data_IF_435744646005
#
_entry.id   IF_435744646005
#
_cell.length_a   1.000
_cell.length_b   1.000
_cell.length_c   1.000
_cell.angle_alpha   90.00
_cell.angle_beta   90.00
_cell.angle_gamma   90.00
#
_symmetry.space_group_name_H-M   'P 1'
#
loop_
_entity.id
_entity.type
_entity.pdbx_description
1 polymer ?
#
# COMPACT_ATOMS: atom_id res chain seq x y z
N UNK A 1 -10.97 12.79 -45.04
CA UNK A 1 -10.19 14.12 -43.85
C UNK A 1 -11.06 13.15 -42.69
N UNK A 2 -11.39 12.19 -42.27
CA UNK A 2 -11.99 11.50 -40.99
C UNK A 2 -11.30 11.17 -40.66
N UNK A 3 -9.86 10.79 -40.51
CA UNK A 3 -9.39 9.69 -39.39
C UNK A 3 -8.69 10.90 -37.85
N UNK A 4 -8.68 12.21 -38.44
CA UNK A 4 -8.24 13.26 -37.39
C UNK A 4 -9.31 13.50 -36.19
N UNK A 5 -10.48 13.36 -36.76
CA UNK A 5 -11.88 13.39 -36.08
C UNK A 5 -12.31 11.75 -35.34
N UNK A 6 -12.03 11.23 -35.52
CA UNK A 6 -12.08 9.97 -35.36
C UNK A 6 -11.13 9.19 -33.61
N UNK A 7 -9.87 9.98 -34.04
CA UNK A 7 -9.10 9.70 -33.41
C UNK A 7 -9.11 10.93 -31.96
N UNK A 8 -9.38 11.68 -32.53
CA UNK A 8 -9.89 12.97 -31.20
C UNK A 8 -11.14 12.52 -30.16
N UNK A 9 -12.20 11.91 -30.85
CA UNK A 9 -13.44 11.10 -30.65
C UNK A 9 -13.17 10.08 -29.16
N UNK A 10 -11.93 9.08 -29.85
CA UNK A 10 -11.75 7.94 -29.23
C UNK A 10 -10.73 8.55 -28.27
N UNK A 11 -9.55 9.03 -28.12
CA UNK A 11 -8.71 9.82 -27.20
C UNK A 11 -9.56 10.63 -25.93
N UNK A 12 -10.92 11.65 -26.33
CA UNK A 12 -11.97 12.17 -25.51
C UNK A 12 -12.50 10.87 -24.83
N UNK A 13 -13.25 10.01 -26.03
CA UNK A 13 -14.06 8.73 -24.92
C UNK A 13 -13.17 8.13 -23.55
N UNK A 14 -12.12 7.40 -24.24
CA UNK A 14 -11.43 7.03 -23.28
C UNK A 14 -10.61 8.04 -21.85
N UNK A 15 -10.61 9.39 -22.41
CA UNK A 15 -10.37 10.26 -21.22
C UNK A 15 -11.36 10.48 -20.53
N UNK A 16 -12.71 10.42 -21.27
CA UNK A 16 -14.03 10.47 -20.32
C UNK A 16 -13.98 9.11 -19.25
N UNK A 17 -13.59 8.26 -19.69
CA UNK A 17 -13.97 7.37 -19.24
C UNK A 17 -12.79 7.12 -17.98
N UNK A 18 -11.76 7.02 -18.06
CA UNK A 18 -10.71 6.81 -16.84
C UNK A 18 -10.68 7.71 -15.59
N UNK A 19 -11.70 8.76 -15.63
CA UNK A 19 -11.65 9.99 -15.09
C UNK A 19 -12.32 8.98 -13.56
N UNK A 20 -13.61 9.29 -13.77
CA UNK A 20 -14.27 8.31 -13.08
C UNK A 20 -13.62 7.33 -12.23
N UNK A 21 -12.55 6.49 -13.02
CA UNK A 21 -12.14 5.19 -12.19
C UNK A 21 -11.04 6.06 -11.11
N UNK A 22 -10.28 6.78 -11.57
CA UNK A 22 -8.91 7.25 -11.21
C UNK A 22 -9.85 8.22 -10.23
N UNK A 23 -11.07 8.90 -9.88
CA UNK A 23 -11.50 9.39 -8.90
C UNK A 23 -11.68 8.39 -7.86
N UNK A 24 -12.05 7.15 -8.39
CA UNK A 24 -12.77 5.87 -7.28
C UNK A 24 -11.66 5.51 -6.20
N UNK A 25 -10.46 5.22 -7.10
CA UNK A 25 -9.14 4.78 -6.96
C UNK A 25 -8.46 5.63 -6.32
N UNK A 26 -8.58 7.17 -6.13
CA UNK A 26 -8.13 7.78 -5.04
C UNK A 26 -8.93 8.76 -3.91
N UNK A 27 -10.22 7.89 -4.10
CA UNK A 27 -10.99 8.04 -2.72
C UNK A 27 -10.53 6.89 -1.87
N UNK A 28 -10.25 5.72 -2.91
CA UNK A 28 -9.88 4.61 -2.13
C UNK A 28 -8.56 4.46 -1.48
N UNK A 29 -7.73 4.96 -1.76
CA UNK A 29 -6.01 5.52 -1.30
C UNK A 29 -6.29 6.10 0.10
N UNK A 30 -6.97 7.85 -0.25
CA UNK A 30 -7.66 8.36 0.87
C UNK A 30 -7.79 7.89 1.91
N UNK A 31 -8.98 6.78 1.63
CA UNK A 31 -9.66 5.97 3.06
C UNK A 31 -8.81 5.11 3.23
N UNK A 32 -7.96 4.60 3.14
CA UNK A 32 -6.78 3.45 3.58
C UNK A 32 -5.90 3.77 4.31
N UNK A 33 -5.32 4.84 3.39
CA UNK A 33 -4.22 6.07 4.21
C UNK A 33 -4.19 6.62 5.43
N UNK A 34 -5.97 7.18 5.81
CA UNK A 34 -6.48 7.40 6.84
C UNK A 34 -6.29 6.43 8.37
N UNK A 35 -5.91 5.38 7.53
CA UNK A 35 -6.00 3.97 8.87
C UNK A 35 -4.54 3.66 8.86
N UNK A 36 -3.70 4.08 7.88
CA UNK A 36 -2.63 3.20 7.64
C UNK A 36 -1.78 3.34 9.13
N UNK A 37 -1.91 3.91 10.12
CA UNK A 37 -1.03 4.05 11.62
C UNK A 37 -1.55 3.15 12.30
N UNK A 38 -2.97 3.19 12.51
CA UNK A 38 -3.47 2.16 13.21
C UNK A 38 -3.45 0.73 13.06
N UNK A 39 -3.59 0.80 11.47
CA UNK A 39 -3.30 -0.87 11.27
C UNK A 39 -1.83 -0.93 11.69
N UNK A 40 -0.80 -0.60 11.20
CA UNK A 40 0.47 -0.13 11.99
C UNK A 40 0.76 -0.56 13.18
N UNK A 41 -0.07 0.12 14.43
CA UNK A 41 -0.08 0.09 15.51
C UNK A 41 -0.81 -1.14 16.33
N UNK A 42 -1.97 -1.93 15.49
CA UNK A 42 -2.52 -3.14 15.64
C UNK A 42 -1.39 -4.32 15.59
N UNK A 43 -0.72 -4.15 14.29
CA UNK A 43 0.28 -5.44 13.92
C UNK A 43 1.55 -5.52 15.22
N UNK A 44 1.54 -3.94 15.48
CA UNK A 44 2.99 -3.92 16.66
C UNK A 44 2.60 -4.62 17.90
N UNK A 45 1.44 -4.30 18.24
CA UNK A 45 0.97 -5.05 19.27
C UNK A 45 0.24 -6.47 19.15
N UNK A 46 0.05 -6.60 18.48
CA UNK A 46 0.00 -8.65 18.14
C UNK A 46 1.47 -9.21 18.16
N UNK A 47 2.57 -8.33 17.72
CA UNK A 47 3.58 -8.88 17.39
C UNK A 47 4.31 -8.46 19.18
N UNK A 48 3.90 -7.90 19.44
CA UNK A 48 4.81 -7.76 21.11
C UNK A 48 3.71 -8.79 22.45
N UNK A 49 2.49 -9.31 21.64
CA UNK A 49 1.54 -9.97 22.57
C UNK A 49 1.83 -11.63 22.63
N UNK A 50 2.58 -11.74 21.27
CA UNK A 50 3.65 -13.21 21.40
C UNK A 50 4.59 -13.50 22.10
N UNK A 51 4.11 -14.19 23.08
CA UNK A 51 4.95 -14.97 24.49
C UNK A 51 5.79 -15.00 24.17
N UNK A 52 6.63 -15.88 23.07
CA UNK A 52 8.27 -15.97 22.49
C UNK A 52 9.04 -15.04 22.40
N UNK A 53 9.73 -14.32 23.32
CA UNK A 53 10.70 -13.92 22.65
C UNK A 53 11.82 -14.06 21.60
N UNK A 54 12.22 -15.56 21.32
CA UNK A 54 12.91 -16.33 20.82
C UNK A 54 12.62 -16.80 19.22
N UNK A 55 11.27 -16.79 19.23
CA UNK A 55 11.01 -17.35 17.94
C UNK A 55 10.02 -16.50 16.74
N UNK A 56 10.51 -16.75 15.31
CA UNK A 56 10.29 -16.36 14.62
C UNK A 56 8.25 -16.74 14.30
N UNK A 57 7.55 -15.42 14.81
CA UNK A 57 6.07 -15.50 14.76
C UNK A 57 5.50 -15.10 13.71
N UNK A 58 4.42 -15.78 13.35
CA UNK A 58 3.44 -15.17 12.38
C UNK A 58 3.24 -13.59 12.45
N UNK A 59 3.18 -13.38 13.43
CA UNK A 59 2.94 -11.82 14.01
C UNK A 59 4.03 -10.97 13.40
N UNK A 60 5.29 -11.64 13.99
CA UNK A 60 6.07 -10.99 14.02
C UNK A 60 7.17 -10.78 12.47
N UNK A 61 6.42 -11.60 11.48
CA UNK A 61 6.47 -11.91 10.00
C UNK A 61 5.64 -10.85 9.58
N UNK A 62 4.74 -11.00 10.38
CA UNK A 62 3.31 -9.86 9.31
C UNK A 62 4.08 -8.02 9.68
N UNK A 63 4.41 -8.01 10.81
CA UNK A 63 4.56 -6.68 11.52
C UNK A 63 6.00 -6.32 10.45
N UNK A 64 7.15 -7.44 10.75
CA UNK A 64 8.35 -6.96 9.30
C UNK A 64 7.96 -7.03 7.75
N UNK A 65 6.92 -7.61 7.51
CA UNK A 65 6.14 -7.21 6.12
C UNK A 65 5.70 -5.70 5.82
N UNK A 66 4.68 -5.54 6.63
CA UNK A 66 4.79 -4.20 7.26
C UNK A 66 5.76 -2.85 7.02
N UNK A 67 6.85 -3.09 7.55
CA UNK A 67 7.87 -2.34 7.75
C UNK A 67 8.54 -2.33 6.42
N UNK A 68 8.75 -3.86 5.52
CA UNK A 68 8.26 -3.80 4.04
C UNK A 68 7.96 -2.44 3.76
N UNK A 69 6.83 -3.18 3.28
CA UNK A 69 5.38 -2.19 2.61
C UNK A 69 5.46 -0.45 3.07
N UNK A 70 5.74 -0.17 4.06
CA UNK A 70 6.40 0.71 4.22
C UNK A 70 7.47 1.78 3.92
N UNK A 71 8.64 1.01 3.60
CA UNK A 71 9.86 1.48 2.83
C UNK A 71 9.16 1.58 1.38
N UNK A 72 8.71 0.74 1.01
CA UNK A 72 8.18 0.51 -0.43
C UNK A 72 7.49 1.87 -0.73
N UNK A 73 6.36 2.28 0.16
CA UNK A 73 5.49 4.14 0.12
C UNK A 73 6.32 4.70 -0.13
N UNK A 74 7.23 4.82 1.11
CA UNK A 74 8.44 5.85 1.27
C UNK A 74 9.68 5.78 0.13
N UNK A 75 9.60 4.94 -0.81
CA UNK A 75 10.36 4.68 -2.24
C UNK A 75 9.41 5.11 -3.60
N UNK A 76 8.01 5.12 -3.13
CA UNK A 76 7.60 5.52 -4.42
C UNK A 76 8.29 7.34 -5.05
N UNK A 77 8.58 7.58 -4.36
CA UNK A 77 9.93 8.92 -4.19
C UNK A 77 11.21 8.50 -4.53
N UNK A 78 11.63 7.37 -3.95
CA UNK A 78 12.79 6.95 -3.96
C UNK A 78 13.28 5.54 -4.52
N UNK A 79 14.55 5.15 -4.75
CA UNK A 79 15.41 3.79 -5.45
C UNK A 79 15.38 3.13 -5.16
N UNK A 80 15.27 3.19 -3.43
CA UNK A 80 16.05 2.35 -2.48
C UNK A 80 14.88 1.44 -1.74
N UNK A 81 15.18 -0.22 -2.06
CA UNK A 81 14.41 -0.89 -1.27
C UNK A 81 14.86 -1.25 -0.03
N UNK A 82 14.04 -1.20 0.98
CA UNK A 82 14.13 -1.40 2.59
C UNK A 82 14.22 -3.03 2.51
N UNK A 83 15.09 -3.82 3.08
CA UNK A 83 15.47 -5.00 3.36
C UNK A 83 15.82 -5.50 5.15
N UNK A 84 14.46 -5.99 5.32
CA UNK A 84 14.54 -6.25 7.07
C UNK A 84 15.19 -7.81 6.64
N UNK A 85 16.26 -8.31 7.25
CA UNK A 85 16.37 -9.40 7.36
C UNK A 85 15.77 -10.60 8.46
N UNK A 86 15.11 -11.59 8.23
CA UNK A 86 14.53 -12.88 9.18
C UNK A 86 15.19 -13.17 10.01
N UNK A 87 16.46 -12.93 10.34
CA UNK A 87 17.56 -13.51 11.51
C UNK A 87 17.89 -12.56 12.04
N UNK A 88 17.40 -11.06 11.72
CA UNK A 88 17.40 -9.39 12.42
C UNK A 88 16.38 -9.38 13.13
N UNK A 89 15.22 -10.30 12.77
CA UNK A 89 13.63 -9.60 12.79
C UNK A 89 13.61 -9.53 14.51
N UNK A 90 13.62 -8.74 15.09
CA UNK A 90 12.35 -8.55 16.59
C UNK A 90 11.45 -7.28 16.93
N UNK A 91 10.89 -6.73 17.46
CA UNK A 91 9.62 -6.03 17.83
C UNK A 91 10.49 -4.78 17.29
N UNK A 92 11.62 -4.82 18.62
CA UNK A 92 12.65 -3.51 18.50
C UNK A 92 13.07 -2.46 17.21
N UNK A 93 13.58 -4.12 16.55
CA UNK A 93 14.64 -3.62 15.22
C UNK A 93 13.29 -3.10 14.01
N UNK A 94 11.97 -3.78 14.25
CA UNK A 94 11.06 -3.45 13.49
C UNK A 94 10.36 -1.89 13.57
N UNK A 95 10.69 -1.52 14.71
CA UNK A 95 9.36 -0.29 15.38
C UNK A 95 10.45 0.43 14.87
N UNK A 96 11.94 0.54 15.36
CA UNK A 96 13.12 1.80 14.12
C UNK A 96 12.90 2.19 13.41
N UNK A 97 12.82 0.62 12.12
CA UNK A 97 12.06 0.88 10.60
C UNK A 97 11.34 1.66 10.56
N UNK A 98 9.78 1.55 11.16
CA UNK A 98 9.08 2.15 10.80
C UNK A 98 9.10 3.18 11.05
N UNK A 99 9.27 3.91 12.53
CA UNK A 99 10.04 5.34 13.06
C UNK A 99 10.54 6.25 11.95
N UNK A 100 11.74 5.25 10.90
CA UNK A 100 12.30 6.09 10.13
C UNK A 100 11.54 6.10 8.94
N UNK A 101 10.84 5.61 8.46
CA UNK A 101 9.86 5.88 7.39
C UNK A 101 9.05 6.49 7.91
N UNK A 102 8.44 6.89 8.79
CA UNK A 102 6.84 7.60 9.18
C UNK A 102 6.80 8.94 8.32
N UNK A 103 8.25 9.69 8.28
CA UNK A 103 8.14 10.99 7.71
C UNK A 103 7.76 11.10 6.33
N UNK A 104 9.01 9.99 6.09
CA UNK A 104 8.67 9.83 4.38
C UNK A 104 6.87 9.41 3.62
N UNK A 105 6.65 8.61 4.06
CA UNK A 105 5.45 7.58 4.07
C UNK A 105 4.84 8.80 4.40
N UNK A 106 4.38 9.64 4.74
CA UNK A 106 2.65 11.00 5.14
C UNK A 106 3.69 11.41 4.16
N UNK A 107 4.70 12.15 3.80
CA UNK A 107 4.92 13.15 2.46
C UNK A 107 4.53 12.42 1.39
N UNK A 108 4.70 11.68 0.93
CA UNK A 108 4.31 10.24 -0.47
C UNK A 108 2.19 10.39 -0.05
N UNK A 109 2.06 10.42 0.99
CA UNK A 109 0.62 10.36 1.19
C UNK A 109 -0.31 11.85 1.35
N UNK A 110 0.77 12.85 1.44
CA UNK A 110 0.29 14.41 1.35
C UNK A 110 0.33 14.11 0.05
N UNK A 111 0.90 13.69 -0.84
CA UNK A 111 0.93 14.00 -2.29
C UNK A 111 0.01 13.17 -3.30
N UNK A 112 -0.91 11.95 -2.62
CA UNK A 112 -1.66 11.69 -3.58
C UNK A 112 -2.79 12.01 -4.28
N UNK A 113 -2.73 13.40 -4.00
CA UNK A 113 -3.52 14.27 -4.79
C UNK A 113 -2.53 14.56 -6.48
N UNK A 114 -1.73 14.23 -6.56
CA UNK A 114 -0.48 14.76 -7.50
C UNK A 114 -0.54 12.86 -8.36
N UNK A 115 -0.45 12.49 -8.04
CA UNK A 115 -0.07 10.83 -8.49
C UNK A 115 -1.04 10.55 -9.40
N UNK A 116 -0.40 9.78 -10.59
CA UNK A 116 -1.38 9.39 -11.63
C UNK A 116 -1.68 7.75 -11.59
N UNK A 117 -2.22 7.41 -12.41
CA UNK A 117 -3.57 6.29 -12.19
C UNK A 117 -2.57 5.20 -11.32
N UNK A 118 -1.78 4.77 -12.57
CA UNK A 118 -1.16 3.78 -12.00
C UNK A 118 -0.53 3.74 -10.31
N UNK A 119 0.55 4.77 -10.14
CA UNK A 119 0.77 5.11 -8.86
C UNK A 119 -0.16 4.84 -8.02
N UNK A 120 -1.21 5.18 -8.06
CA UNK A 120 -2.36 5.36 -7.29
C UNK A 120 -3.08 3.98 -7.30
N UNK A 121 -2.90 3.31 -8.33
CA UNK A 121 -3.32 1.89 -7.74
C UNK A 121 -2.33 0.81 -7.28
N UNK A 122 -0.85 1.11 -7.63
CA UNK A 122 -0.02 0.62 -6.84
C UNK A 122 -0.15 0.84 -5.50
N UNK A 123 -0.31 1.81 -4.91
CA UNK A 123 -0.09 2.55 -3.85
C UNK A 123 -1.31 1.93 -2.98
N UNK A 124 -2.57 1.78 -3.83
CA UNK A 124 -3.75 1.41 -3.14
C UNK A 124 -3.39 -0.61 -2.77
N UNK A 125 -2.63 -0.96 -3.87
CA UNK A 125 -2.73 -2.28 -3.29
C UNK A 125 -1.85 -2.78 -2.12
N UNK A 126 -0.38 -1.87 -2.56
CA UNK A 126 0.65 -1.82 -0.76
C UNK A 126 -0.49 -1.69 0.63
N UNK A 127 -1.19 -0.61 0.24
CA UNK A 127 -1.96 -0.20 1.70
C UNK A 127 -2.99 -1.25 2.03
N UNK A 128 -3.23 -1.94 1.55
CA UNK A 128 -4.61 -3.16 0.97
C UNK A 128 -3.55 -3.91 1.38
N UNK A 129 -2.71 -4.43 1.26
CA UNK A 129 -1.36 -5.26 1.75
C UNK A 129 -1.14 -5.08 3.41
N UNK A 130 -0.86 -3.87 3.70
CA UNK A 130 -0.60 -3.76 5.24
C UNK A 130 -1.95 -3.66 6.22
N UNK A 131 -3.18 -3.16 4.97
CA UNK A 131 -4.18 -3.81 6.30
C UNK A 131 -4.70 -5.17 6.78
N UNK A 132 -4.62 -6.26 5.33
CA UNK A 132 -4.40 -7.77 5.97
C UNK A 132 -2.99 -7.99 6.86
N UNK A 133 -2.28 -7.46 6.52
CA UNK A 133 -1.21 -8.28 7.61
C UNK A 133 -1.17 -7.64 8.92
N UNK A 134 -2.11 -6.25 9.18
CA UNK A 134 -2.50 -5.92 10.66
C UNK A 134 -3.73 -6.44 11.17
N UNK A 135 -4.45 -7.24 10.46
CA UNK A 135 -5.44 -8.31 10.63
C UNK A 135 -4.80 -9.73 10.85
N UNK A 136 -3.30 -10.00 10.51
CA UNK A 136 -2.92 -11.47 10.56
C UNK A 136 -3.56 -12.19 9.17
N UNK A 137 -3.86 -11.87 8.11
CA UNK A 137 -4.03 -12.34 6.81
C UNK A 137 -3.12 -12.03 5.79
N UNK A 138 -3.38 -12.78 4.85
CA UNK A 138 -2.26 -12.88 3.59
C UNK A 138 -2.36 -11.67 2.90
N UNK A 139 -1.07 -10.84 2.51
CA UNK A 139 -1.63 -9.66 1.49
C UNK A 139 -1.46 -9.75 0.75
N UNK A 140 -0.80 -11.19 -0.33
CA UNK A 140 -1.62 -11.42 -1.77
C UNK A 140 -3.06 -11.94 -1.62
N UNK A 141 -3.80 -12.36 -1.21
CA UNK A 141 -5.00 -13.24 -1.32
C UNK A 141 -5.81 -11.64 -1.17
N UNK A 142 -5.62 -10.49 -0.18
CA UNK A 142 -6.41 -9.82 -0.07
C UNK A 142 -5.76 -8.40 -1.50
N UNK A 143 -4.84 -8.69 -1.82
CA UNK A 143 -4.32 -7.81 -3.45
C UNK A 143 -4.81 -8.49 -4.57
N UNK A 144 -5.59 -9.89 -4.57
CA UNK A 144 -6.42 -10.67 -5.15
C UNK A 144 -7.64 -10.29 -5.28
N UNK A 145 -8.03 -10.37 -4.14
CA UNK A 145 -9.70 -9.70 -3.48
C UNK A 145 -9.90 -8.32 -3.98
N UNK A 146 -8.92 -7.29 -4.19
CA UNK A 146 -9.10 -6.03 -4.64
C UNK A 146 -9.27 -5.94 -5.78
N UNK A 147 -8.05 -6.36 -6.76
CA UNK A 147 -7.72 -7.04 -8.01
C UNK A 147 -9.15 -7.32 -8.49
N UNK A 148 -9.73 -8.20 -8.13
CA UNK A 148 -10.97 -8.42 -8.98
C UNK A 148 -12.49 -7.51 -8.41
N UNK A 149 -12.50 -6.69 -7.36
CA UNK A 149 -13.57 -6.27 -7.12
C UNK A 149 -12.83 -4.41 -8.43
N UNK A 150 -11.94 -4.56 -8.72
CA UNK A 150 -11.64 -3.29 -9.79
C UNK A 150 -12.50 -3.61 -11.13
N UNK A 151 -11.67 -4.93 -11.48
CA UNK A 151 -12.37 -5.50 -12.22
C UNK A 151 -13.55 -5.90 -12.76
N UNK A 152 -14.58 -6.30 -11.46
CA UNK A 152 -15.99 -6.48 -11.61
C UNK A 152 -16.77 -5.60 -11.94
N UNK A 153 -16.47 -4.31 -11.18
CA UNK A 153 -17.24 -2.56 -10.95
C UNK A 153 -16.61 -1.94 -12.36
N UNK A 154 -16.50 -2.32 -12.97
CA UNK A 154 -15.75 -1.81 -14.87
C UNK A 154 -17.31 -2.34 -15.69
#
# INVERSE_FOLDING_TARGET
MGGQVERRLKMVAESSMLKPYEEKIRKMVKSRASKLWSAVETARKRACDTKCKHILSSELLYYGGIARELGNIANLAFSEEVKIEPKEMCVPRVDLEVQRLKGRVNDVLAQVDKLDLDKLEWLLYRLEGIMAMSKGKDPYLAEESLRKRLEDED
#
